data_IF_098423247373
#
_entry.id   IF_098423247373
#
_cell.length_a   1.000
_cell.length_b   1.000
_cell.length_c   1.000
_cell.angle_alpha   90.00
_cell.angle_beta   90.00
_cell.angle_gamma   90.00
#
_symmetry.space_group_name_H-M   'P 1'
#
loop_
_entity.id
_entity.type
_entity.pdbx_description
1 polymer ?
#
# COMPACT_ATOMS: atom_id res chain seq x y z
N UNK A 1 13.59 -8.51 13.38
CA UNK A 1 12.27 -8.72 13.35
C UNK A 1 12.04 -8.40 11.74
N UNK A 2 11.21 -9.49 11.36
CA UNK A 2 9.99 -9.56 9.49
C UNK A 2 9.03 -8.59 9.62
N UNK A 3 8.99 -8.29 8.82
CA UNK A 3 7.90 -7.47 8.28
C UNK A 3 7.31 -8.05 6.91
N UNK A 4 5.62 -7.77 6.83
CA UNK A 4 4.78 -7.84 5.82
C UNK A 4 4.92 -6.82 5.18
N UNK A 5 4.38 -6.52 4.14
CA UNK A 5 3.92 -5.17 3.02
C UNK A 5 2.34 -5.18 3.69
N UNK A 6 1.41 -4.52 3.87
CA UNK A 6 -0.34 -4.44 3.84
C UNK A 6 -0.44 -2.85 3.18
N UNK A 7 -1.33 -3.34 2.07
CA UNK A 7 -1.55 -1.70 1.08
C UNK A 7 -2.92 -1.95 1.11
N UNK A 8 -3.91 -0.28 1.00
CA UNK A 8 -5.08 0.30 0.82
C UNK A 8 -5.11 0.92 0.16
N UNK A 9 -5.94 0.69 -1.17
CA UNK A 9 -6.05 1.37 -2.19
C UNK A 9 -7.63 2.45 -1.32
N UNK A 10 -7.16 3.73 -1.41
CA UNK A 10 -8.13 4.40 -0.86
C UNK A 10 -8.93 5.65 -1.79
N UNK A 11 -10.05 6.01 -1.74
CA UNK A 11 -10.90 7.43 -1.94
C UNK A 11 -11.00 8.41 -1.16
N UNK A 12 -10.27 9.34 -1.49
CA UNK A 12 -10.29 10.47 -0.60
C UNK A 12 -11.88 12.02 -0.44
N UNK A 13 -13.32 10.64 -1.88
CA UNK A 13 -13.92 11.84 -2.35
C UNK A 13 -15.38 12.30 -0.94
N UNK A 14 -15.13 11.39 -0.37
CA UNK A 14 -16.14 11.31 0.89
C UNK A 14 -15.48 10.60 1.93
N UNK A 15 -14.89 11.11 3.01
CA UNK A 15 -14.31 11.03 4.08
C UNK A 15 -13.09 9.79 4.28
N UNK A 16 -12.43 9.46 3.60
CA UNK A 16 -11.69 8.66 3.15
C UNK A 16 -11.77 7.22 3.23
N UNK A 17 -12.21 6.20 2.56
CA UNK A 17 -12.46 4.97 2.36
C UNK A 17 -11.38 4.45 1.85
N UNK A 18 -11.71 3.23 2.48
CA UNK A 18 -10.40 2.05 1.79
C UNK A 18 -10.85 1.04 1.14
N UNK A 19 -10.55 0.55 0.53
CA UNK A 19 -10.32 -1.30 0.11
C UNK A 19 -10.18 -2.28 0.73
N UNK A 20 -10.33 -3.40 0.69
CA UNK A 20 -9.53 -4.34 1.77
C UNK A 20 -8.28 -4.13 1.23
N UNK A 21 -7.61 -4.55 2.96
CA UNK A 21 -6.15 -4.44 2.53
C UNK A 21 -5.51 -5.82 1.40
N UNK A 22 -4.48 -5.56 0.84
CA UNK A 22 -3.96 -6.57 0.17
C UNK A 22 -2.45 -6.91 0.88
N UNK A 23 -2.28 -8.01 1.26
CA UNK A 23 -0.76 -8.08 1.85
C UNK A 23 0.31 -8.88 1.08
N UNK A 24 1.11 -8.42 0.87
CA UNK A 24 2.31 -8.79 -0.60
C UNK A 24 3.45 -9.67 0.18
N UNK A 25 3.42 -10.99 -0.82
CA UNK A 25 4.08 -12.09 -0.30
C UNK A 25 5.67 -11.94 0.30
N UNK A 26 5.94 -10.82 0.33
CA UNK A 26 7.38 -10.53 0.25
C UNK A 26 7.64 -10.45 2.13
N UNK A 27 8.53 -10.91 2.28
CA UNK A 27 9.00 -10.38 3.46
C UNK A 27 10.59 -9.98 3.48
N UNK A 28 10.36 -8.62 4.70
CA UNK A 28 11.30 -7.85 4.64
C UNK A 28 12.28 -7.92 6.17
N UNK A 29 13.65 -7.08 5.94
CA UNK A 29 14.46 -7.65 7.03
C UNK A 29 14.40 -6.45 8.45
N UNK A 30 13.46 -5.63 7.63
CA UNK A 30 13.60 -4.02 8.23
C UNK A 30 12.44 -3.31 7.79
N UNK A 31 11.92 -2.17 8.25
CA UNK A 31 10.86 -1.06 8.54
C UNK A 31 11.00 -0.24 7.13
N UNK A 32 12.62 0.03 7.37
CA UNK A 32 12.99 0.65 5.79
C UNK A 32 12.94 -0.09 4.93
N UNK A 33 13.17 -1.36 4.37
CA UNK A 33 12.78 -2.04 3.36
C UNK A 33 11.67 -1.73 3.31
N UNK A 34 10.90 -2.50 3.46
CA UNK A 34 9.07 -2.45 3.63
C UNK A 34 8.51 -1.43 3.49
N UNK A 35 9.03 -0.15 4.05
CA UNK A 35 8.10 0.82 3.87
C UNK A 35 8.85 1.52 2.03
N UNK A 36 10.15 1.37 2.24
CA UNK A 36 10.88 1.66 0.31
C UNK A 36 9.88 1.47 -0.86
N UNK A 37 9.68 0.08 -0.60
CA UNK A 37 8.84 -0.87 -1.55
C UNK A 37 7.59 -0.37 -1.30
N UNK A 38 6.91 -0.31 -0.03
CA UNK A 38 5.52 0.52 -0.15
C UNK A 38 5.69 1.36 -1.39
N UNK A 39 6.03 2.61 -1.13
CA UNK A 39 6.37 3.74 -1.93
C UNK A 39 6.50 3.08 -3.42
N UNK A 40 7.59 2.20 -4.03
CA UNK A 40 7.55 1.77 -5.44
C UNK A 40 6.43 1.16 -5.68
N UNK A 41 5.73 -0.11 -4.91
CA UNK A 41 4.54 -0.63 -5.52
C UNK A 41 3.02 0.41 -5.38
N UNK A 42 3.12 1.76 -4.51
CA UNK A 42 2.18 2.30 -4.78
C UNK A 42 2.14 3.38 -6.24
N UNK A 43 3.27 3.45 -6.34
CA UNK A 43 3.45 4.49 -7.50
C UNK A 43 3.20 3.37 -8.79
N UNK A 44 3.12 1.93 -8.86
CA UNK A 44 2.57 1.15 -9.66
C UNK A 44 1.11 0.85 -10.10
N UNK A 45 0.99 0.87 -8.84
CA UNK A 45 -0.82 0.60 -8.65
C UNK A 45 -1.74 1.77 -9.06
N UNK A 46 -0.72 3.01 -8.91
CA UNK A 46 -1.62 4.24 -9.25
C UNK A 46 -1.25 4.20 -11.20
N UNK A 47 0.15 4.28 -11.37
CA UNK A 47 0.59 3.92 -12.73
C UNK A 47 -0.80 3.18 -13.24
N UNK A 48 -1.15 1.75 -12.91
CA UNK A 48 -1.96 0.69 -13.35
C UNK A 48 -3.43 1.17 -13.66
N UNK A 49 -4.04 2.18 -12.56
CA UNK A 49 -5.38 2.92 -12.46
C UNK A 49 -5.41 4.07 -13.38
N UNK A 50 -4.26 4.94 -13.83
CA UNK A 50 -4.58 5.88 -14.59
C UNK A 50 -4.93 6.65 -14.23
N UNK A 51 -4.68 8.13 -15.08
CA UNK A 51 -4.56 9.29 -14.31
C UNK A 51 -6.28 9.71 -14.69
N UNK A 52 -7.17 9.45 -15.25
CA UNK A 52 -8.13 9.86 -15.17
C UNK A 52 -8.60 9.32 -13.87
N UNK A 53 -8.64 8.14 -13.64
CA UNK A 53 -9.33 7.15 -12.73
C UNK A 53 -8.62 7.89 -10.83
N UNK A 54 -7.30 7.77 -11.01
CA UNK A 54 -7.04 8.78 -9.95
C UNK A 54 -7.22 9.99 -9.69
N UNK A 55 -7.45 10.66 -10.29
CA UNK A 55 -8.15 12.16 -10.59
C UNK A 55 -9.74 12.33 -9.86
N UNK A 56 -10.19 11.33 -10.94
CA UNK A 56 -11.77 11.46 -10.52
C UNK A 56 -11.95 10.93 -9.09
N UNK A 57 -11.56 9.92 -9.15
CA UNK A 57 -12.39 9.31 -7.49
C UNK A 57 -10.81 9.65 -6.66
N UNK A 58 -10.11 10.63 -6.76
CA UNK A 58 -9.24 11.32 -5.65
C UNK A 58 -8.65 10.09 -4.98
N UNK A 59 -7.72 9.19 -5.53
CA UNK A 59 -7.53 7.38 -5.42
C UNK A 59 -6.17 8.04 -4.38
N UNK A 60 -5.92 7.19 -3.37
CA UNK A 60 -4.19 7.22 -2.51
C UNK A 60 -3.98 5.96 -2.18
N UNK A 61 -2.83 5.77 -2.03
CA UNK A 61 -2.40 4.46 -1.21
C UNK A 61 -2.08 4.38 0.00
N UNK A 62 -2.69 3.94 0.93
CA UNK A 62 -1.76 3.81 2.61
C UNK A 62 -1.48 2.52 2.53
N UNK A 63 -0.49 2.28 3.61
CA UNK A 63 0.28 1.12 3.94
C UNK A 63 0.55 0.91 5.00
N UNK A 64 1.17 -0.54 5.54
CA UNK A 64 1.32 -0.47 6.85
C UNK A 64 2.80 -1.47 6.79
N UNK A 65 3.71 -1.35 7.52
CA UNK A 65 4.76 -2.65 7.99
C UNK A 65 4.43 -3.67 8.77
N UNK A 66 3.43 -4.44 8.62
CA UNK A 66 3.23 -5.37 9.93
C UNK A 66 4.32 -6.37 10.49
N UNK A 67 4.79 -6.20 11.79
CA UNK A 67 5.44 -6.98 12.37
C UNK A 67 4.88 -9.01 12.46
N UNK A 68 6.14 -9.61 11.66
CA UNK A 68 5.76 -10.94 11.72
C UNK A 68 6.78 -11.57 12.82
N UNK A 69 5.74 -12.23 13.74
CA UNK A 69 6.47 -13.05 14.90
C UNK A 69 6.81 -14.33 13.90
N UNK A 70 7.89 -14.67 13.36
CA UNK A 70 8.34 -16.37 12.86
C UNK A 70 8.19 -16.84 14.42
N UNK A 71 7.76 -17.48 14.99
CA UNK A 71 7.54 -18.63 15.99
C UNK A 71 8.53 -20.16 15.60
#
# INVERSE_FOLDING_TARGET
MKYILIIWVCSFIQGNACMTPMEYPTVYNSWYECSRDAHVESVKLLSKMGYKYVNDYKVGIKYNCKTVALY
#
